data_IF_516372448966
#
_entry.id   IF_516372448966
#
_cell.length_a   1.000
_cell.length_b   1.000
_cell.length_c   1.000
_cell.angle_alpha   90.00
_cell.angle_beta   90.00
_cell.angle_gamma   90.00
#
_symmetry.space_group_name_H-M   'P 1'
#
loop_
_entity.id
_entity.type
_entity.pdbx_description
1 polymer ?
#
# COMPACT_ATOMS: atom_id res chain seq x y z
N UNK A 1 -7.97 -16.58 -24.39
CA UNK A 1 -8.63 -17.00 -22.94
C UNK A 1 -8.01 -16.16 -21.90
N UNK A 2 -8.63 -15.38 -21.52
CA UNK A 2 -8.74 -14.32 -20.46
C UNK A 2 -9.17 -14.98 -18.78
N UNK A 3 -7.71 -15.39 -18.57
CA UNK A 3 -7.88 -16.00 -17.05
C UNK A 3 -8.02 -14.65 -16.11
N UNK A 4 -9.09 -15.39 -15.53
CA UNK A 4 -9.48 -14.54 -14.14
C UNK A 4 -8.52 -13.90 -12.95
N UNK A 5 -7.31 -13.49 -13.49
CA UNK A 5 -6.10 -12.70 -12.68
C UNK A 5 -7.02 -11.78 -11.51
N UNK A 6 -6.78 -11.63 -10.04
CA UNK A 6 -7.41 -11.14 -9.14
C UNK A 6 -5.98 -10.52 -8.78
N UNK A 7 -5.98 -8.69 -8.94
CA UNK A 7 -4.94 -8.17 -8.12
C UNK A 7 -5.54 -7.82 -6.70
N UNK A 8 -4.58 -8.21 -5.60
CA UNK A 8 -4.50 -7.90 -4.74
C UNK A 8 -3.55 -6.32 -4.17
N UNK A 9 -4.75 -5.14 -3.27
CA UNK A 9 -4.30 -3.99 -2.75
C UNK A 9 -4.02 -4.29 -1.71
N UNK A 10 -2.90 -3.55 -1.43
CA UNK A 10 -2.33 -3.16 0.50
C UNK A 10 -1.64 -1.92 0.61
N UNK A 11 -2.50 -1.13 1.37
CA UNK A 11 -1.90 -0.05 2.01
C UNK A 11 -1.98 -0.11 3.57
N UNK A 12 0.10 0.91 3.02
CA UNK A 12 0.63 0.66 4.65
C UNK A 12 1.09 2.41 4.82
N UNK A 13 1.79 2.23 5.98
CA UNK A 13 2.66 3.46 6.03
C UNK A 13 3.75 3.53 5.08
N UNK A 14 4.30 4.68 5.16
CA UNK A 14 5.42 4.98 3.95
C UNK A 14 6.69 3.96 5.09
N UNK A 15 7.81 3.32 4.40
CA UNK A 15 8.62 2.46 4.77
C UNK A 15 8.21 1.06 5.41
N UNK A 16 7.42 0.73 5.43
CA UNK A 16 6.71 -1.04 5.75
C UNK A 16 6.44 -1.89 4.81
N UNK A 17 6.62 -1.38 3.39
CA UNK A 17 6.53 -1.91 2.36
C UNK A 17 7.53 -3.39 2.10
N UNK A 18 8.34 -3.25 2.50
CA UNK A 18 9.67 -4.45 2.37
C UNK A 18 8.89 -5.25 2.99
N UNK A 19 8.57 -5.14 4.29
CA UNK A 19 8.19 -6.04 5.30
C UNK A 19 6.56 -6.82 4.52
N UNK A 20 6.01 -6.37 4.16
CA UNK A 20 4.91 -6.72 3.11
C UNK A 20 5.30 -7.83 2.25
N UNK A 21 6.03 -7.23 1.50
CA UNK A 21 6.77 -7.77 0.32
C UNK A 21 7.22 -9.60 0.41
N UNK A 22 8.17 -9.53 2.18
CA UNK A 22 8.81 -10.65 2.26
C UNK A 22 7.46 -11.31 2.64
N UNK A 23 6.38 -10.92 3.52
CA UNK A 23 4.91 -11.35 3.80
C UNK A 23 4.27 -12.03 2.81
N UNK A 24 3.98 -11.58 1.61
CA UNK A 24 3.41 -11.93 0.54
C UNK A 24 4.10 -13.01 -0.21
N UNK A 25 5.61 -12.67 -0.61
CA UNK A 25 6.24 -13.73 -1.05
C UNK A 25 6.17 -15.08 -0.12
N UNK A 26 6.43 -14.74 1.25
CA UNK A 26 6.29 -16.21 1.93
C UNK A 26 4.86 -17.08 1.75
N UNK A 27 3.90 -16.03 1.04
CA UNK A 27 2.61 -17.05 0.79
C UNK A 27 2.20 -17.07 -1.00
N UNK A 28 3.50 -17.37 -1.72
CA UNK A 28 3.76 -17.60 -2.66
C UNK A 28 3.05 -16.66 -3.62
N UNK A 29 2.82 -15.46 -3.67
CA UNK A 29 2.86 -14.19 -4.27
C UNK A 29 4.92 -14.02 -4.71
N UNK A 30 4.90 -14.03 -6.49
CA UNK A 30 6.27 -13.81 -7.09
C UNK A 30 7.08 -12.54 -6.71
N UNK A 31 6.16 -11.37 -6.36
CA UNK A 31 6.47 -10.51 -5.84
C UNK A 31 5.20 -9.35 -5.73
N UNK A 32 5.89 -7.85 -5.61
CA UNK A 32 4.83 -6.90 -5.42
C UNK A 32 5.28 -5.93 -6.33
N UNK A 33 4.46 -4.77 -6.68
CA UNK A 33 4.81 -3.19 -7.06
C UNK A 33 4.73 -2.43 -5.99
N UNK A 34 5.35 -1.90 -5.75
CA UNK A 34 5.08 -1.03 -4.64
C UNK A 34 4.89 0.71 -5.24
N UNK A 35 4.02 1.50 -4.93
CA UNK A 35 3.64 3.07 -5.64
C UNK A 35 3.80 3.79 -4.57
N UNK A 36 4.27 4.81 -4.71
CA UNK A 36 4.07 5.85 -3.56
C UNK A 36 2.84 6.74 -3.50
N UNK A 37 2.53 6.81 -2.33
CA UNK A 37 1.34 7.27 -2.27
C UNK A 37 1.08 8.24 -1.00
N UNK A 38 -0.05 9.06 -0.95
CA UNK A 38 -0.39 10.15 0.32
C UNK A 38 -2.07 10.01 0.86
N UNK A 39 -2.29 9.91 1.81
CA UNK A 39 -3.63 10.19 2.49
C UNK A 39 -4.13 9.60 3.48
N UNK A 40 -5.13 9.63 4.29
CA UNK A 40 -5.88 9.17 5.33
C UNK A 40 -7.14 8.65 5.35
N UNK A 41 -7.54 7.52 5.60
CA UNK A 41 -9.06 7.01 6.06
C UNK A 41 -9.80 7.57 6.77
N UNK A 42 -9.09 8.77 7.37
CA UNK A 42 -10.19 9.52 8.53
C UNK A 42 -10.01 10.90 7.72
N UNK A 43 -11.43 11.36 8.19
CA UNK A 43 -11.27 13.16 7.62
C UNK A 43 -9.75 13.87 7.84
N UNK A 44 -9.23 14.55 6.99
CA UNK A 44 -7.95 15.00 6.94
C UNK A 44 -8.15 15.70 8.50
N UNK A 45 -7.34 16.28 9.47
CA UNK A 45 -7.24 15.96 10.52
C UNK A 45 -6.20 17.64 10.49
N UNK A 46 -6.63 19.22 10.30
CA UNK A 46 -5.57 20.45 10.58
C UNK A 46 -4.63 19.90 11.76
N UNK A 47 -3.77 19.56 11.98
CA UNK A 47 -2.84 20.08 13.14
C UNK A 47 -2.33 21.15 13.42
N UNK A 48 -2.50 22.22 14.20
CA UNK A 48 -2.06 22.98 14.46
C UNK A 48 -2.41 23.57 13.46
N UNK A 49 -3.49 24.03 13.16
CA UNK A 49 -3.73 24.94 11.27
C UNK A 49 -2.89 24.34 10.16
N UNK A 50 -2.00 23.30 10.44
CA UNK A 50 -1.40 22.94 8.71
C UNK A 50 -1.70 21.59 8.25
N UNK A 51 -1.99 21.72 7.19
CA UNK A 51 -3.11 20.50 6.68
C UNK A 51 -1.80 19.15 6.22
N UNK A 52 -2.09 18.39 6.92
CA UNK A 52 -1.23 16.83 7.36
C UNK A 52 -2.03 16.04 6.52
N UNK A 53 -1.30 16.05 5.46
CA UNK A 53 -1.01 14.78 4.45
C UNK A 53 -0.54 13.50 4.53
N UNK A 54 -0.38 12.02 5.34
CA UNK A 54 0.38 11.42 5.65
C UNK A 54 0.65 10.49 4.80
N UNK A 55 2.21 9.91 4.48
CA UNK A 55 2.77 9.40 3.19
C UNK A 55 2.23 7.91 3.44
N UNK A 56 2.13 7.40 2.40
CA UNK A 56 1.52 5.55 2.09
C UNK A 56 2.62 5.47 1.00
N UNK A 57 2.18 3.93 1.06
CA UNK A 57 2.65 3.34 0.24
C UNK A 57 1.33 2.12 -0.24
N UNK A 58 1.37 1.69 -1.71
CA UNK A 58 0.47 1.06 -1.91
C UNK A 58 0.84 -0.38 -2.72
N UNK A 59 1.19 -1.42 -2.22
CA UNK A 59 1.55 -2.35 -2.77
C UNK A 59 0.00 -3.05 -4.14
N UNK A 60 0.64 -3.67 -4.90
CA UNK A 60 0.16 -4.35 -5.71
C UNK A 60 0.46 -5.53 -5.99
N UNK A 61 -0.06 -6.58 -5.73
CA UNK A 61 -0.02 -8.16 -6.53
C UNK A 61 -0.89 -8.74 -6.93
N UNK A 62 -0.67 -9.85 -8.16
CA UNK A 62 -0.99 -10.71 -9.12
C UNK A 62 -0.99 -11.55 -8.59
#
# INVERSE_FOLDING_TARGET
MTENMKALFIIVNAGFSEQIVEVVQNHGARGATIIPARGTGKKFVKVLGIQYEPEREILLSV
#
